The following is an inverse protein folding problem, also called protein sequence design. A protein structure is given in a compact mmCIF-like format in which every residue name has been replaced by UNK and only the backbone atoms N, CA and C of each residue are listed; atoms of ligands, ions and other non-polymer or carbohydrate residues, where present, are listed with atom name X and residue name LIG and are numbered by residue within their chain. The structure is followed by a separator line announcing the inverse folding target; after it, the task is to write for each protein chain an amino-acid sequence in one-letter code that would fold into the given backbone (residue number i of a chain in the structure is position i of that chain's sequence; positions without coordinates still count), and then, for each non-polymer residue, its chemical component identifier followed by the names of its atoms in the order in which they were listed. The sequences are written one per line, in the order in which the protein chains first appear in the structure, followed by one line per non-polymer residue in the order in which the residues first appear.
data_IF_293136206121
#
_entry.id   IF_293136206121
#
_cell.length_a   1.000
_cell.length_b   1.000
_cell.length_c   1.000
_cell.angle_alpha   90.00
_cell.angle_beta   90.00
_cell.angle_gamma   90.00
#
_symmetry.space_group_name_H-M   'P 1'
#
loop_
_entity.id
_entity.type
_entity.pdbx_description
1 polymer ?
#
# COMPACT_ATOMS: atom_id res chain seq x y z
N UNK A 1 1.92 -23.66 -17.04
CA UNK A 1 0.82 -23.38 -16.77
C UNK A 1 0.83 -23.12 -15.53
N UNK A 2 1.47 -21.93 -15.16
CA UNK A 2 1.95 -21.09 -13.81
C UNK A 2 0.69 -20.14 -13.48
N UNK A 3 -0.15 -20.85 -12.36
CA UNK A 3 -0.84 -19.85 -11.86
C UNK A 3 -1.22 -18.84 -11.30
N UNK A 4 -1.03 -17.89 -11.80
CA UNK A 4 -1.03 -16.27 -10.94
C UNK A 4 -1.94 -16.07 -10.05
N UNK A 5 -2.80 -17.05 -9.42
CA UNK A 5 -3.66 -16.66 -8.68
C UNK A 5 -3.32 -15.57 -7.60
N UNK A 6 -2.21 -15.23 -7.07
CA UNK A 6 -1.84 -14.45 -5.78
C UNK A 6 -2.54 -12.94 -6.55
N UNK A 7 -2.57 -12.67 -7.15
CA UNK A 7 -2.60 -11.14 -7.45
C UNK A 7 -4.64 -11.03 -7.92
N UNK A 8 -4.95 -12.28 -8.61
CA UNK A 8 -6.25 -12.15 -8.68
C UNK A 8 -7.30 -11.94 -7.40
N UNK A 9 -6.84 -12.47 -6.49
CA UNK A 9 -7.28 -12.46 -5.03
C UNK A 9 -7.52 -11.00 -4.81
N UNK A 10 -6.56 -10.18 -4.51
CA UNK A 10 -6.21 -9.22 -3.90
C UNK A 10 -6.84 -7.98 -4.78
N UNK A 11 -6.56 -8.22 -6.17
CA UNK A 11 -6.77 -6.95 -7.08
C UNK A 11 -8.46 -7.20 -7.68
N UNK A 12 -8.98 -8.29 -7.35
CA UNK A 12 -10.21 -8.75 -8.02
C UNK A 12 -11.03 -8.32 -6.45
N UNK A 13 -10.76 -8.67 -5.40
CA UNK A 13 -11.46 -8.39 -4.24
C UNK A 13 -11.64 -6.98 -4.11
N UNK A 14 -10.48 -6.02 -4.62
CA UNK A 14 -10.36 -4.88 -4.82
C UNK A 14 -11.65 -4.24 -5.88
N UNK A 15 -10.80 -4.66 -6.76
CA UNK A 15 -12.40 -4.33 -7.86
C UNK A 15 -13.72 -4.63 -7.29
N UNK A 16 -13.82 -5.50 -6.83
CA UNK A 16 -15.22 -6.03 -6.79
C UNK A 16 -16.18 -5.43 -5.29
N UNK A 17 -15.31 -4.81 -5.24
CA UNK A 17 -15.29 -3.66 -3.27
C UNK A 17 -15.83 -2.32 -3.83
N UNK A 18 -15.11 -1.86 -4.94
CA UNK A 18 -15.42 -0.49 -5.89
C UNK A 18 -16.61 -0.55 -6.59
N UNK A 19 -16.87 -2.00 -7.44
CA UNK A 19 -18.00 -1.77 -7.78
C UNK A 19 -19.13 -1.96 -6.91
N UNK A 20 -19.34 -2.96 -6.13
CA UNK A 20 -20.29 -2.94 -4.49
C UNK A 20 -20.11 -1.29 -4.05
N UNK A 21 -19.73 -0.67 -4.21
CA UNK A 21 -19.37 0.76 -3.77
C UNK A 21 -20.29 1.75 -4.50
N UNK A 22 -19.81 1.38 -5.99
CA UNK A 22 -20.71 2.39 -7.07
C UNK A 22 -21.74 1.94 -7.10
N UNK A 23 -22.34 0.61 -6.83
CA UNK A 23 -23.50 0.29 -7.34
C UNK A 23 -24.49 0.47 -5.36
N UNK A 24 -23.59 0.40 -4.15
CA UNK A 24 -24.63 1.08 -3.23
C UNK A 24 -24.28 2.38 -3.18
N UNK A 25 -23.80 3.07 -3.99
CA UNK A 25 -24.02 4.30 -4.00
C UNK A 25 -25.06 5.35 -4.87
N UNK A 26 -25.74 4.09 -6.03
CA UNK A 26 -26.59 4.79 -6.69
C UNK A 26 -27.86 3.91 -6.12
N UNK A 27 -27.85 3.11 -4.94
CA UNK A 27 -28.76 2.52 -5.11
C UNK A 27 -29.20 3.36 -3.12
N UNK A 28 -28.67 4.26 -3.10
CA UNK A 28 -28.34 5.19 -1.71
C UNK A 28 -29.80 5.66 -1.68
N UNK A 29 -30.67 5.35 -1.12
CA UNK A 29 -32.30 6.05 -0.50
C UNK A 29 -31.80 6.31 0.84
N UNK A 30 -31.52 5.77 1.74
CA UNK A 30 -31.83 6.07 3.23
C UNK A 30 -30.52 6.60 3.94
N UNK A 31 -30.63 7.43 5.14
CA UNK A 31 -29.53 7.61 5.59
C UNK A 31 -28.45 6.64 6.46
N UNK A 32 -29.11 5.00 6.70
CA UNK A 32 -28.55 4.06 6.80
C UNK A 32 -27.34 4.04 5.72
N UNK A 33 -28.08 3.85 5.02
CA UNK A 33 -26.85 3.70 3.35
C UNK A 33 -25.91 4.85 3.66
N UNK A 34 -26.04 6.26 3.87
CA UNK A 34 -24.57 7.09 3.68
C UNK A 34 -23.76 6.28 4.72
N UNK A 35 -24.38 6.17 5.84
CA UNK A 35 -23.13 5.42 6.66
C UNK A 35 -22.84 3.95 6.07
N UNK A 36 -23.02 3.15 5.55
CA UNK A 36 -22.47 2.10 4.67
C UNK A 36 -21.77 2.61 3.73
N UNK A 37 -22.64 3.63 3.22
CA UNK A 37 -20.88 4.02 1.52
C UNK A 37 -20.05 4.84 2.54
N UNK A 38 -19.79 5.78 3.56
CA UNK A 38 -18.77 6.02 4.49
C UNK A 38 -17.56 5.00 4.82
N UNK A 39 -18.11 4.30 5.23
CA UNK A 39 -17.63 2.76 6.01
C UNK A 39 -16.78 2.16 5.10
N UNK A 40 -17.75 1.71 3.93
CA UNK A 40 -16.84 1.17 2.59
C UNK A 40 -15.73 2.29 2.25
N UNK A 41 -16.23 3.70 2.05
CA UNK A 41 -15.13 3.99 1.61
C UNK A 41 -13.86 4.19 2.28
N UNK A 42 -14.08 4.12 3.87
CA UNK A 42 -12.57 4.56 4.64
C UNK A 42 -11.93 2.96 4.92
N UNK A 43 -12.95 1.88 4.42
CA UNK A 43 -12.38 0.69 4.50
C UNK A 43 -11.80 0.59 3.65
N UNK A 44 -12.33 1.08 1.38
CA UNK A 44 -10.98 0.59 0.71
C UNK A 44 -9.83 2.25 0.77
N UNK A 45 -9.72 3.16 1.72
CA UNK A 45 -8.74 3.40 1.91
C UNK A 45 -8.03 3.38 2.52
N UNK A 46 -8.28 2.62 3.98
CA UNK A 46 -7.35 1.22 4.85
C UNK A 46 -6.88 0.60 3.94
N UNK A 47 -7.08 -0.19 3.41
CA UNK A 47 -6.82 -0.88 2.02
C UNK A 47 -5.55 -0.78 1.53
N UNK A 48 -6.44 0.07 0.60
CA UNK A 48 -4.86 0.89 0.08
C UNK A 48 -3.28 1.53 0.35
N UNK A 49 -3.70 2.01 1.98
CA UNK A 49 -2.72 2.66 2.74
C UNK A 49 -1.70 1.03 3.20
N UNK A 50 -2.56 -0.39 3.42
CA UNK A 50 -2.02 -1.34 3.89
C UNK A 50 -1.12 -2.02 2.87
N UNK A 51 -1.23 -2.20 1.88
CA UNK A 51 -0.01 -2.34 0.90
C UNK A 51 0.57 -0.96 -0.26
N UNK A 52 0.50 0.03 0.19
CA UNK A 52 1.16 1.27 -0.41
C UNK A 52 1.21 2.42 0.25
N UNK A 53 2.97 2.24 0.69
CA UNK A 53 3.20 3.28 1.70
C UNK A 53 3.66 4.48 0.85
N UNK A 54 3.31 5.16 -0.32
CA UNK A 54 3.95 6.48 -0.59
C UNK A 54 3.75 7.85 -0.53
N UNK A 55 4.26 8.85 -0.42
CA UNK A 55 3.65 10.30 -0.15
C UNK A 55 2.97 11.28 -0.95
N UNK A 56 3.31 10.57 -2.43
CA UNK A 56 2.19 11.15 -3.14
C UNK A 56 0.82 10.41 -3.33
N UNK A 57 0.68 9.04 -2.35
CA UNK A 57 -0.36 8.10 -2.43
C UNK A 57 -1.33 9.09 -1.29
N UNK A 58 -0.52 9.16 -0.50
CA UNK A 58 -1.36 10.05 1.01
C UNK A 58 -1.87 11.26 0.69
N UNK A 59 -1.80 11.53 0.24
CA UNK A 59 -1.93 13.62 -0.61
C UNK A 59 -3.39 13.25 -1.18
N UNK A 60 -2.91 12.03 -2.26
CA UNK A 60 -4.03 11.74 -2.56
C UNK A 60 -5.05 11.43 -2.04
N UNK A 61 -4.79 10.40 -1.33
CA UNK A 61 -6.25 9.85 -0.34
C UNK A 61 -6.89 10.73 0.94
N UNK A 62 -5.75 11.88 1.11
CA UNK A 62 -6.33 12.68 1.35
C UNK A 62 -7.90 13.23 1.64
N UNK A 63 -8.01 13.47 0.01
CA UNK A 63 -9.79 13.84 -0.71
C UNK A 63 -10.70 12.85 -0.23
N UNK A 64 -10.44 11.64 -0.67
CA UNK A 64 -11.98 10.78 -0.36
C UNK A 64 -11.81 10.60 1.15
N UNK A 65 -11.02 10.66 2.23
CA UNK A 65 -10.78 10.81 3.23
C UNK A 65 -11.65 11.95 4.47
N UNK A 66 -11.43 13.37 3.55
CA UNK A 66 -12.15 14.73 3.95
C UNK A 66 -13.35 14.68 3.32
N UNK A 67 -13.49 13.73 2.41
CA UNK A 67 -15.36 13.91 1.76
C UNK A 67 -15.87 12.81 2.71
N UNK A 68 -15.22 12.01 3.48
CA UNK A 68 -16.44 11.18 3.91
C UNK A 68 -16.28 11.38 5.41
N UNK A 69 -15.58 12.61 5.87
CA UNK A 69 -15.79 13.18 7.06
C UNK A 69 -17.00 14.50 6.80
N UNK A 70 -16.77 14.72 5.71
CA UNK A 70 -17.61 16.10 5.26
C UNK A 70 -19.26 15.64 5.06
N UNK A 71 -19.11 14.53 4.87
CA UNK A 71 -20.48 13.25 4.62
C UNK A 71 -21.55 12.86 5.79
N UNK A 72 -20.31 12.37 6.88
CA UNK A 72 -20.48 12.28 8.09
C UNK A 72 -21.03 13.35 9.11
N UNK A 73 -20.56 14.59 8.46
CA UNK A 73 -21.03 16.09 9.64
C UNK A 73 -22.42 16.41 8.90
N UNK A 74 -22.39 15.71 7.54
CA UNK A 74 -23.84 16.20 6.87
C UNK A 74 -25.00 15.31 7.42
N UNK A 75 -24.67 13.65 7.62
CA UNK A 75 -25.52 12.75 8.33
C UNK A 75 -25.68 12.86 9.62
N UNK A 76 -24.75 13.72 10.21
CA UNK A 76 -24.72 14.02 11.97
C UNK A 76 -25.81 15.34 12.51
N UNK A 77 -25.63 16.24 11.44
CA UNK A 77 -26.89 17.52 11.41
C UNK A 77 -27.90 17.25 11.29
N UNK A 78 -28.53 17.32 12.74
CA UNK A 78 -30.22 17.43 12.27
C UNK A 78 -31.22 18.39 11.75
N UNK A 79 -30.37 19.42 10.87
CA UNK A 79 -31.09 20.39 10.93
C UNK A 79 -30.72 20.59 8.95
N UNK A 80 -31.84 20.10 8.75
CA UNK A 80 -31.61 20.26 6.85
C UNK A 80 -31.61 21.50 6.28
N UNK A 81 -30.56 22.68 6.74
CA UNK A 81 -30.18 23.47 6.02
C UNK A 81 -29.42 23.64 4.50
N UNK A 82 -30.46 23.61 3.41
CA UNK A 82 -30.84 23.18 2.02
C UNK A 82 -30.28 23.73 1.53
N UNK A 83 -29.06 24.70 2.17
CA UNK A 83 -28.15 25.80 1.54
C UNK A 83 -26.86 25.74 1.53
N UNK A 84 -26.31 25.32 0.66
CA UNK A 84 -24.52 25.57 0.83
C UNK A 84 -24.01 26.35 0.78
N UNK A 85 -24.26 27.28 2.07
CA UNK A 85 -23.70 29.00 2.37
C UNK A 85 -22.18 28.99 2.67
N UNK A 86 -21.28 29.42 2.15
CA UNK A 86 -19.79 29.72 2.15
C UNK A 86 -19.47 29.11 4.04
N UNK A 87 -20.09 30.18 4.58
CA UNK A 87 -20.45 29.52 6.45
C UNK A 87 -20.56 28.50 6.31
N UNK A 88 -21.40 27.56 6.49
CA UNK A 88 -21.54 26.36 6.40
C UNK A 88 -19.88 25.76 6.04
N UNK A 89 -19.52 25.73 4.87
CA UNK A 89 -18.41 25.10 4.65
C UNK A 89 -17.35 25.31 5.86
N UNK A 90 -17.59 26.96 5.64
CA UNK A 90 -15.86 27.27 7.24
C UNK A 90 -16.53 26.54 8.65
N UNK A 91 -17.67 26.19 8.67
CA UNK A 91 -18.56 25.39 10.31
C UNK A 91 -18.03 24.15 10.12
N UNK A 92 -18.48 23.68 8.96
CA UNK A 92 -17.86 21.77 9.00
C UNK A 92 -16.51 21.44 8.73
N UNK A 93 -15.63 22.63 7.75
CA UNK A 93 -14.15 22.30 7.71
C UNK A 93 -13.36 22.37 9.62
N UNK A 94 -14.14 23.30 10.25
CA UNK A 94 -13.93 24.04 11.48
C UNK A 94 -14.16 22.42 12.58
N UNK A 95 -15.32 22.17 12.46
CA UNK A 95 -15.72 20.87 13.39
C UNK A 95 -14.76 19.49 12.72
N UNK A 96 -14.46 19.42 11.80
CA UNK A 96 -13.55 18.68 10.92
C UNK A 96 -12.18 18.33 11.49
N UNK A 97 -11.77 19.83 11.37
CA UNK A 97 -10.50 19.98 12.25
C UNK A 97 -10.24 20.04 13.50
N UNK A 98 -11.44 20.21 14.41
CA UNK A 98 -11.33 19.98 16.01
C UNK A 98 -11.46 18.03 16.28
N UNK A 99 -12.25 17.71 15.19
CA UNK A 99 -12.57 15.89 15.31
C UNK A 99 -10.78 15.48 14.91
N UNK A 100 -10.49 16.09 14.01
CA UNK A 100 -8.81 15.59 13.63
C UNK A 100 -7.94 16.14 15.49
N UNK A 101 -8.03 16.97 15.81
CA UNK A 101 -6.94 17.70 16.53
C UNK A 101 -7.28 16.94 18.02
N UNK A 102 -8.86 16.04 18.22
CA UNK A 102 -8.87 15.17 19.45
C UNK A 102 -8.77 13.89 19.13
N UNK A 103 -8.45 13.79 17.82
CA UNK A 103 -8.07 12.36 17.20
C UNK A 103 -6.52 11.99 17.22
N UNK A 104 -5.77 13.30 17.07
CA UNK A 104 -4.57 13.36 16.92
C UNK A 104 -3.64 12.96 17.75
N UNK A 105 -3.63 13.36 19.26
CA UNK A 105 -3.20 12.57 20.41
C UNK A 105 -3.39 11.16 20.72
N UNK A 106 -4.25 10.30 20.36
CA UNK A 106 -4.16 8.98 20.32
C UNK A 106 -4.36 8.43 18.97
N UNK A 107 -3.94 9.00 18.00
CA UNK A 107 -3.18 8.47 16.97
C UNK A 107 -1.54 8.29 17.23
N UNK A 108 -1.32 9.72 17.53
CA UNK A 108 0.05 9.67 18.39
C UNK A 108 0.70 8.35 19.42
N UNK A 109 -0.46 8.25 20.31
CA UNK A 109 -0.29 6.98 21.29
C UNK A 109 -0.16 5.79 20.89
N UNK A 110 -1.26 5.62 19.85
CA UNK A 110 -1.25 4.07 18.80
C UNK A 110 0.12 4.05 17.97
N UNK A 111 0.43 5.35 17.28
CA UNK A 111 1.88 5.26 16.55
C UNK A 111 2.59 4.82 17.57
N UNK A 112 2.67 5.42 18.79
CA UNK A 112 4.48 4.52 19.70
C UNK A 112 3.81 3.75 20.37
N UNK A 113 2.85 3.30 20.16
CA UNK A 113 3.00 2.08 21.13
C UNK A 113 2.41 -0.03 20.57
N UNK A 114 2.42 0.74 19.14
CA UNK A 114 2.00 -0.01 17.86
C UNK A 114 3.62 0.05 17.78
N UNK A 115 4.41 -1.18 17.51
CA UNK A 115 5.56 -1.67 16.78
C UNK A 115 5.39 -1.75 15.62
N UNK A 116 6.03 -1.29 14.59
CA UNK A 116 6.15 -0.51 13.15
C UNK A 116 6.69 -1.66 12.87
N UNK A 117 6.28 -3.33 12.53
CA UNK A 117 6.29 -4.49 12.31
C UNK A 117 7.16 -4.37 10.77
N UNK A 118 7.82 -4.17 10.32
CA UNK A 118 8.64 -3.97 8.97
C UNK A 118 8.42 -5.55 8.18
N UNK A 119 7.65 -6.82 8.86
CA UNK A 119 7.18 -7.34 8.00
C UNK A 119 5.42 -8.03 8.74
N UNK A 120 4.60 -8.59 7.96
CA UNK A 120 3.22 -8.72 8.29
C UNK A 120 3.51 -9.66 8.96
N UNK A 121 2.91 -9.68 10.11
CA UNK A 121 3.09 -11.03 11.55
C UNK A 121 1.99 -11.88 11.10
N UNK A 122 0.74 -11.82 10.00
CA UNK A 122 0.18 -12.65 9.51
C UNK A 122 0.32 -12.89 7.94
N UNK A 123 1.11 -13.89 7.30
CA UNK A 123 1.20 -13.58 6.34
C UNK A 123 2.57 -14.54 5.08
N UNK A 124 3.32 -14.93 4.42
CA UNK A 124 4.35 -15.16 4.16
C UNK A 124 5.02 -13.76 4.03
N UNK A 125 6.25 -13.32 3.97
CA UNK A 125 6.63 -12.24 3.36
C UNK A 125 6.41 -12.56 1.54
N UNK A 126 5.83 -11.47 1.18
CA UNK A 126 5.81 -11.11 -0.03
C UNK A 126 7.10 -11.67 -1.05
N UNK A 127 6.99 -12.83 -1.43
CA UNK A 127 8.09 -13.12 -2.27
C UNK A 127 7.47 -12.32 -3.67
N UNK A 128 7.77 -10.88 -3.44
CA UNK A 128 7.94 -10.09 -4.47
C UNK A 128 7.93 -10.81 -5.96
N UNK A 129 7.28 -11.18 -6.56
CA UNK A 129 7.57 -10.80 -8.51
C UNK A 129 8.40 -10.27 -8.49
N UNK A 130 9.22 -9.07 -7.67
CA UNK A 130 9.96 -8.45 -8.23
C UNK A 130 10.90 -10.02 -8.43
N UNK A 131 11.08 -9.72 -9.91
CA UNK A 131 12.24 -10.15 -10.74
C UNK A 131 13.78 -10.25 -9.67
N UNK A 132 13.89 -10.80 -8.85
CA UNK A 132 15.04 -10.75 -7.99
C UNK A 132 15.97 -10.52 -9.11
N UNK A 133 16.87 -9.53 -8.92
CA UNK A 133 18.45 -9.61 -9.84
C UNK A 133 19.06 -10.29 -9.29
N UNK A 134 18.99 -11.29 -10.38
CA UNK A 134 20.12 -12.53 -10.22
C UNK A 134 20.58 -12.96 -11.31
N UNK A 135 21.80 -13.21 -11.58
CA UNK A 135 22.28 -13.78 -12.95
C UNK A 135 20.97 -15.09 -14.03
N UNK A 136 21.07 -14.29 -14.63
CA UNK A 136 19.97 -14.80 -15.33
C UNK A 136 20.70 -15.90 -16.46
N UNK A 137 19.80 -16.58 -17.15
CA UNK A 137 20.60 -17.51 -18.37
C UNK A 137 20.82 -16.54 -19.47
N UNK A 138 20.56 -15.31 -19.98
CA UNK A 138 20.90 -14.20 -20.63
C UNK A 138 21.52 -13.36 -20.06
N UNK A 139 22.99 -12.85 -20.70
CA UNK A 139 23.34 -11.41 -20.05
C UNK A 139 23.95 -10.74 -21.39
N UNK A 140 23.25 -9.54 -21.01
CA UNK A 140 23.69 -8.18 -22.67
C UNK A 140 24.71 -7.47 -21.53
N UNK A 141 26.32 -7.00 -22.60
CA UNK A 141 26.83 -5.73 -21.89
C UNK A 141 26.25 -4.63 -21.37
N UNK A 142 26.14 -4.31 -20.48
CA UNK A 142 25.24 -3.38 -19.71
C UNK A 142 24.63 -3.32 -18.32
N UNK A 143 23.88 -4.61 -18.51
CA UNK A 143 22.78 -5.08 -17.86
C UNK A 143 23.42 -5.58 -16.50
N UNK A 144 24.72 -5.95 -16.28
CA UNK A 144 25.72 -5.88 -15.60
C UNK A 144 25.58 -5.33 -14.23
N UNK A 145 25.27 -4.03 -14.81
CA UNK A 145 25.35 -2.53 -13.60
C UNK A 145 24.04 -2.64 -12.82
N UNK A 146 22.76 -3.04 -13.29
CA UNK A 146 21.91 -3.15 -12.34
C UNK A 146 21.89 -4.01 -11.01
N UNK A 147 22.54 -5.32 -11.60
CA UNK A 147 22.82 -6.28 -10.09
C UNK A 147 24.12 -5.57 -9.01
N UNK A 148 24.72 -4.69 -9.37
CA UNK A 148 25.53 -4.17 -8.84
C UNK A 148 25.06 -3.03 -7.40
N UNK A 149 24.25 -2.74 -8.18
CA UNK A 149 23.00 -1.28 -7.39
C UNK A 149 22.03 -2.25 -6.58
N UNK A 150 21.94 -3.24 -6.52
CA UNK A 150 21.14 -4.69 -5.73
C UNK A 150 21.99 -5.00 -4.12
N UNK A 151 21.46 -4.43 -3.13
CA UNK A 151 21.77 -4.53 -2.04
C UNK A 151 21.35 -6.01 -0.81
N UNK A 152 20.30 -6.86 -2.42
CA UNK A 152 19.69 -7.84 -1.75
C UNK A 152 21.23 -8.62 -1.42
N UNK A 153 20.82 -9.85 -0.41
CA UNK A 153 21.82 -11.15 -0.22
C UNK A 153 21.44 -11.94 -1.27
N UNK A 154 22.49 -11.82 -1.99
CA UNK A 154 23.05 -12.82 -3.02
C UNK A 154 23.64 -14.22 -2.22
N UNK A 155 24.15 -14.44 -1.13
CA UNK A 155 24.78 -15.60 -0.57
C UNK A 155 24.72 -16.13 1.14
N UNK A 156 24.50 -16.41 1.55
CA UNK A 156 25.46 -16.92 3.13
C UNK A 156 25.99 -18.07 2.87
N UNK A 157 27.60 -17.71 2.86
CA UNK A 157 28.43 -18.80 3.46
C UNK A 157 28.95 -19.04 5.32
N UNK A 158 29.46 -20.16 5.32
CA UNK A 158 29.76 -20.59 6.48
C UNK A 158 30.85 -21.34 6.08
N UNK A 159 32.10 -21.05 6.87
CA UNK A 159 33.51 -22.17 6.68
C UNK A 159 32.98 -22.77 7.96
N UNK A 160 33.41 -23.76 8.30
CA UNK A 160 34.08 -24.81 8.92
C UNK A 160 35.28 -24.75 9.63
N UNK A 161 36.14 -24.00 8.86
CA UNK A 161 37.52 -23.62 9.39
C UNK A 161 38.22 -22.41 9.20
N UNK A 162 39.14 -21.36 9.33
CA UNK A 162 39.81 -20.30 9.23
C UNK A 162 39.05 -19.82 7.37
N UNK A 163 38.39 -18.53 7.41
CA UNK A 163 38.26 -18.39 5.66
C UNK A 163 39.08 -17.73 4.69
N UNK A 164 39.04 -18.38 3.47
CA UNK A 164 40.38 -18.27 2.78
C UNK A 164 40.10 -16.72 2.62
N UNK A 165 41.45 -16.36 2.35
CA UNK A 165 41.57 -14.94 1.57
C UNK A 165 40.80 -14.26 0.70
N UNK A 166 40.45 -12.88 0.68
CA UNK A 166 38.89 -12.22 -0.18
C UNK A 166 39.39 -12.60 -1.54
N UNK A 167 40.74 -13.10 -2.01
CA UNK A 167 41.31 -12.99 -3.67
C UNK A 167 41.01 -14.64 -3.97
N UNK A 168 40.91 -15.38 -3.02
CA UNK A 168 40.51 -16.50 -3.00
C UNK A 168 38.85 -17.17 -3.37
N UNK A 169 38.22 -15.82 -2.83
CA UNK A 169 36.63 -15.93 -2.72
C UNK A 169 36.04 -15.65 -4.34
N UNK A 170 36.38 -16.47 -5.30
CA UNK A 170 35.72 -16.52 -6.42
C UNK A 170 34.79 -17.06 -6.25
N UNK A 171 33.36 -16.45 -6.40
CA UNK A 171 32.28 -17.83 -6.21
C UNK A 171 31.84 -17.77 -7.76
N UNK A 172 32.38 -18.61 -8.77
CA UNK A 172 31.64 -19.17 -9.71
C UNK A 172 29.91 -19.15 -10.04
N UNK A 173 29.70 -18.21 -10.83
CA UNK A 173 28.03 -18.28 -11.32
C UNK A 173 28.14 -19.25 -12.75
N UNK A 174 26.68 -19.18 -13.11
CA UNK A 174 26.80 -19.80 -14.78
C UNK A 174 27.56 -19.14 -15.51
N UNK A 175 27.76 -20.27 -16.59
CA UNK A 175 28.88 -19.83 -17.52
C UNK A 175 27.87 -19.91 -19.15
N UNK A 176 27.98 -18.81 -19.47
CA UNK A 176 27.10 -18.63 -20.53
C UNK A 176 28.01 -19.06 -22.30
N UNK A 177 27.80 -20.02 -22.74
CA UNK A 177 28.40 -20.70 -23.60
C UNK A 177 27.88 -20.39 -25.20
N UNK A 178 27.14 -20.05 -25.12
CA UNK A 178 27.02 -18.87 -26.45
C UNK A 178 26.81 -17.66 -26.36
N UNK A 179 27.18 -16.99 -27.58
CA UNK A 179 26.94 -15.24 -27.82
C UNK A 179 26.43 -15.42 -28.86
N UNK A 180 25.59 -14.73 -29.16
CA UNK A 180 24.72 -14.32 -30.47
C UNK A 180 25.03 -13.29 -31.09
N UNK A 181 25.67 -12.03 -30.66
CA UNK A 181 26.15 -11.07 -31.43
C UNK A 181 25.44 -9.62 -30.35
N UNK A 182 24.25 -10.09 -29.71
CA UNK A 182 23.60 -8.89 -29.48
C UNK A 182 24.06 -8.53 -27.91
#
# INVERSE_FOLDING_TARGET
IRNDFGGLGRNGGTAMLVGLLALKLAESERRRDGLLVVCMTLFLVTIRFLFGESLPLTLYMLVPTLLCFWALSELHSQSGATQVDRSLLRRYALSALKTVAIAAPLALLLWLLVPRLSQPVWGKPDVSEDARTGLGDEMKPGRMTDLLIDDSIALRARFETEPPPTAELYWRGPVLWRFDGV
#
